data_IF_945545544297
#
_entry.id   IF_945545544297
#
_cell.length_a   1.000
_cell.length_b   1.000
_cell.length_c   1.000
_cell.angle_alpha   90.00
_cell.angle_beta   90.00
_cell.angle_gamma   90.00
#
_symmetry.space_group_name_H-M   'P 1'
#
loop_
_entity.id
_entity.type
_entity.pdbx_description
1 polymer ?
#
# COMPACT_ATOMS: atom_id res chain seq x y z
N UNK A 1 -14.95 -8.65 -13.00
CA UNK A 1 -16.25 -7.45 -11.57
C UNK A 1 -16.38 -7.02 -13.26
N UNK A 2 -15.50 -5.89 -13.90
CA UNK A 2 -15.90 -4.64 -14.74
C UNK A 2 -17.01 -5.31 -15.95
N UNK A 3 -16.78 -6.28 -16.41
CA UNK A 3 -17.57 -6.92 -17.47
C UNK A 3 -19.02 -6.77 -16.94
N UNK A 4 -19.14 -7.56 -15.66
CA UNK A 4 -20.41 -7.82 -15.31
C UNK A 4 -21.38 -6.34 -15.15
N UNK A 5 -20.38 -5.47 -14.47
CA UNK A 5 -20.55 -3.92 -14.08
C UNK A 5 -21.75 -3.30 -15.39
N UNK A 6 -20.64 -3.35 -16.61
CA UNK A 6 -20.57 -2.78 -17.97
C UNK A 6 -22.10 -3.79 -18.50
N UNK A 7 -22.53 -4.68 -18.27
CA UNK A 7 -23.70 -5.39 -18.49
C UNK A 7 -25.35 -4.99 -17.81
N UNK A 8 -24.77 -4.41 -16.19
CA UNK A 8 -25.64 -4.18 -15.26
C UNK A 8 -26.01 -3.21 -16.02
N UNK A 9 -24.97 -1.96 -16.17
CA UNK A 9 -25.21 -0.71 -17.25
C UNK A 9 -26.12 -0.25 -17.79
N UNK A 10 -25.65 -1.15 -19.25
CA UNK A 10 -26.49 -1.43 -20.42
C UNK A 10 -27.81 -2.15 -20.03
N UNK A 11 -27.93 -2.48 -18.88
CA UNK A 11 -29.38 -3.28 -18.81
C UNK A 11 -30.24 -2.31 -17.68
N UNK A 12 -29.73 -1.11 -17.53
CA UNK A 12 -30.38 -0.07 -16.58
C UNK A 12 -30.70 1.25 -17.59
N UNK A 13 -30.15 1.00 -18.34
CA UNK A 13 -30.25 2.26 -19.45
C UNK A 13 -31.02 1.90 -20.67
N UNK A 14 -31.69 0.71 -20.69
CA UNK A 14 -32.65 -0.28 -21.08
C UNK A 14 -34.10 -0.28 -20.43
N UNK A 15 -33.74 0.17 -18.96
CA UNK A 15 -34.88 -0.02 -18.37
C UNK A 15 -35.67 0.82 -18.22
N UNK A 16 -36.57 0.44 -17.80
CA UNK A 16 -37.98 1.99 -17.66
C UNK A 16 -37.57 1.84 -15.85
N UNK A 17 -38.38 3.00 -15.72
CA UNK A 17 -38.21 3.43 -14.35
C UNK A 17 -38.71 2.50 -13.68
N UNK A 18 -39.47 1.55 -13.42
CA UNK A 18 -40.28 0.90 -12.60
C UNK A 18 -39.53 -0.27 -12.61
N UNK A 19 -38.61 -0.66 -13.01
CA UNK A 19 -37.43 -1.69 -13.37
C UNK A 19 -36.27 -1.24 -12.05
N UNK A 20 -35.43 0.03 -12.18
CA UNK A 20 -34.84 0.95 -11.93
C UNK A 20 -35.48 0.62 -9.87
N UNK A 21 -37.06 1.25 -9.82
CA UNK A 21 -37.52 1.08 -8.56
C UNK A 21 -37.30 -0.47 -8.15
N UNK A 22 -37.44 -1.42 -9.05
CA UNK A 22 -37.65 -2.93 -8.41
C UNK A 22 -36.07 -3.51 -7.82
N UNK A 23 -35.23 -3.03 -8.99
CA UNK A 23 -33.64 -3.13 -8.02
C UNK A 23 -33.66 -2.51 -6.57
N UNK A 24 -33.66 -1.03 -6.92
CA UNK A 24 -34.06 0.17 -5.35
C UNK A 24 -34.43 -1.29 -4.41
N UNK A 25 -36.08 -1.24 -4.25
CA UNK A 25 -36.56 -2.13 -3.17
C UNK A 25 -36.02 -3.82 -3.13
N UNK A 26 -35.21 -4.17 -3.71
CA UNK A 26 -34.44 -5.55 -3.92
C UNK A 26 -33.53 -5.15 -3.13
N UNK A 27 -32.27 -4.26 -2.89
CA UNK A 27 -31.07 -3.99 -2.77
C UNK A 27 -31.67 -3.52 -1.32
N UNK A 28 -32.64 -2.75 -0.99
CA UNK A 28 -33.20 -2.45 0.70
C UNK A 28 -33.54 -3.88 1.12
N UNK A 29 -33.96 -4.39 0.78
CA UNK A 29 -34.45 -6.11 1.65
C UNK A 29 -33.19 -6.57 1.60
N UNK A 30 -31.88 -7.01 0.57
CA UNK A 30 -31.05 -7.62 0.69
C UNK A 30 -30.31 -7.14 1.61
N UNK A 31 -29.85 -5.42 2.20
CA UNK A 31 -29.34 -4.58 2.83
C UNK A 31 -29.99 -4.95 4.45
N UNK A 32 -31.14 -4.86 4.53
CA UNK A 32 -31.42 -5.13 5.91
C UNK A 32 -31.46 -6.84 6.02
N UNK A 33 -31.62 -8.02 5.09
CA UNK A 33 -31.42 -9.73 5.49
C UNK A 33 -29.81 -9.16 6.03
N UNK A 34 -28.70 -8.61 5.58
CA UNK A 34 -27.20 -8.35 5.50
C UNK A 34 -26.69 -8.14 6.90
N UNK A 35 -27.77 -6.81 7.20
CA UNK A 35 -27.67 -6.10 8.74
C UNK A 35 -27.62 -7.08 9.82
N UNK A 36 -29.02 -7.86 9.92
CA UNK A 36 -29.42 -8.73 10.64
C UNK A 36 -28.29 -9.85 10.95
N UNK A 37 -27.68 -10.12 9.28
CA UNK A 37 -26.63 -10.95 9.75
C UNK A 37 -24.93 -10.62 10.20
N UNK A 38 -25.17 -9.56 10.09
CA UNK A 38 -23.85 -8.92 10.43
C UNK A 38 -24.21 -8.08 11.78
N UNK A 39 -25.42 -8.36 12.56
CA UNK A 39 -25.44 -8.52 13.79
C UNK A 39 -25.26 -9.90 14.45
N UNK A 40 -25.57 -10.43 14.06
CA UNK A 40 -25.82 -11.86 14.41
C UNK A 40 -23.87 -12.73 14.78
N UNK A 41 -23.11 -12.38 13.73
CA UNK A 41 -21.80 -12.87 13.67
C UNK A 41 -20.64 -12.24 15.15
N UNK A 42 -21.23 -11.13 15.38
CA UNK A 42 -19.99 -10.15 16.18
C UNK A 42 -18.91 -10.19 15.44
N UNK A 43 -18.44 -9.22 16.47
CA UNK A 43 -17.42 -8.50 16.09
C UNK A 43 -15.96 -8.78 15.01
N UNK A 44 -15.56 -9.78 16.21
CA UNK A 44 -13.94 -10.37 15.16
C UNK A 44 -14.82 -10.99 14.21
N UNK A 45 -15.72 -11.56 13.46
CA UNK A 45 -16.32 -12.20 12.62
C UNK A 45 -16.49 -11.85 11.42
N UNK A 46 -16.99 -10.69 11.41
CA UNK A 46 -17.56 -9.46 10.98
C UNK A 46 -15.92 -8.60 10.28
N UNK A 47 -15.37 -8.46 11.11
CA UNK A 47 -13.89 -8.11 11.14
C UNK A 47 -12.89 -8.94 9.34
N UNK A 48 -13.34 -10.15 10.05
CA UNK A 48 -12.67 -11.20 9.11
C UNK A 48 -13.60 -11.22 7.50
N UNK A 49 -14.52 -10.81 8.01
CA UNK A 49 -15.76 -10.99 6.54
C UNK A 49 -15.29 -9.59 5.79
N UNK A 50 -14.49 -8.14 6.55
CA UNK A 50 -14.58 -6.91 5.78
C UNK A 50 -13.21 -7.46 4.84
N UNK A 51 -12.13 -8.55 5.17
CA UNK A 51 -10.73 -8.66 4.76
C UNK A 51 -10.77 -9.03 2.51
N UNK A 52 -12.05 -9.64 2.66
CA UNK A 52 -12.67 -10.06 1.47
C UNK A 52 -13.27 -8.89 0.69
N UNK A 53 -12.34 -8.25 -0.58
CA UNK A 53 -12.17 -7.01 -1.18
C UNK A 53 -13.80 -6.91 -1.67
N UNK A 54 -14.79 -8.63 -1.89
CA UNK A 54 -15.78 -7.97 -2.46
C UNK A 54 -17.32 -7.57 -1.37
N UNK A 55 -17.03 -8.57 -0.17
CA UNK A 55 -17.64 -8.46 0.51
C UNK A 55 -17.34 -7.31 1.26
N UNK A 56 -16.38 -6.66 1.73
CA UNK A 56 -16.13 -5.40 1.74
C UNK A 56 -16.83 -3.96 1.18
N UNK A 57 -16.67 -4.28 -0.47
CA UNK A 57 -17.72 -3.48 -1.12
C UNK A 57 -18.95 -3.65 -0.92
N UNK A 58 -19.38 -4.87 -0.74
CA UNK A 58 -20.59 -5.08 -0.30
C UNK A 58 -21.34 -4.60 0.98
N UNK A 59 -20.56 -4.65 1.87
CA UNK A 59 -20.46 -3.91 3.32
C UNK A 59 -20.80 -2.53 2.95
N UNK A 60 -20.16 -1.90 2.60
CA UNK A 60 -19.90 -0.64 2.18
C UNK A 60 -21.33 0.15 1.66
N UNK A 61 -21.82 -0.50 0.49
CA UNK A 61 -22.65 -0.10 -0.36
C UNK A 61 -24.35 -0.33 0.52
N UNK A 62 -24.28 -0.89 1.64
CA UNK A 62 -25.43 -0.75 2.49
C UNK A 62 -25.11 -0.16 4.27
N UNK A 63 -23.98 0.82 4.30
CA UNK A 63 -23.32 1.41 5.34
C UNK A 63 -23.23 0.14 6.54
N UNK A 64 -22.63 -1.38 6.14
CA UNK A 64 -22.08 -1.91 7.11
C UNK A 64 -21.47 -2.29 7.57
N UNK A 65 -20.41 -1.81 7.32
CA UNK A 65 -19.13 -1.92 7.50
C UNK A 65 -18.74 -2.23 8.97
N UNK A 66 -17.90 -2.92 9.45
CA UNK A 66 -17.58 -2.76 10.68
C UNK A 66 -16.25 -1.77 11.02
N UNK A 67 -15.59 -1.54 9.97
CA UNK A 67 -14.09 -0.22 10.15
C UNK A 67 -15.19 1.00 9.85
N UNK A 68 -14.57 2.22 10.17
CA UNK A 68 -15.43 3.63 10.21
C UNK A 68 -14.05 3.97 8.84
N UNK A 69 -14.78 5.09 8.03
CA UNK A 69 -13.91 5.67 7.36
C UNK A 69 -12.78 6.00 7.64
N UNK A 70 -12.31 6.49 8.50
CA UNK A 70 -10.71 6.36 8.84
C UNK A 70 -9.69 5.28 9.19
N UNK A 71 -10.68 4.28 9.76
CA UNK A 71 -10.07 2.75 10.07
C UNK A 71 -9.94 2.50 8.63
N UNK A 72 -10.75 2.39 7.51
CA UNK A 72 -10.56 1.91 6.16
C UNK A 72 -9.52 2.20 5.32
N UNK A 73 -9.52 3.91 5.33
CA UNK A 73 -8.49 4.62 5.03
C UNK A 73 -7.23 4.04 5.50
N UNK A 74 -6.39 3.92 6.50
CA UNK A 74 -5.55 3.59 7.51
C UNK A 74 -5.41 2.09 6.95
N UNK A 75 -6.52 1.34 7.17
CA UNK A 75 -5.83 -0.07 6.60
C UNK A 75 -5.77 -0.08 5.08
N UNK A 76 -6.26 0.85 4.51
CA UNK A 76 -5.59 0.89 2.65
C UNK A 76 -4.52 1.36 2.72
N UNK A 77 -3.79 2.17 3.71
CA UNK A 77 -2.42 2.84 3.44
C UNK A 77 -1.64 1.90 4.35
N UNK A 78 -1.73 0.62 4.68
CA UNK A 78 -0.90 0.12 5.65
C UNK A 78 -0.08 -0.37 4.70
N UNK A 79 1.19 -0.23 5.16
CA UNK A 79 2.27 -0.32 4.06
C UNK A 79 2.99 0.86 2.90
N UNK A 80 2.02 1.73 3.16
CA UNK A 80 2.80 3.00 2.30
C UNK A 80 3.30 3.90 3.26
N UNK A 81 4.04 5.16 2.89
CA UNK A 81 4.68 5.95 3.71
C UNK A 81 3.54 7.36 3.70
N UNK A 82 2.35 6.95 3.49
CA UNK A 82 1.39 7.83 3.56
C UNK A 82 0.77 7.63 4.68
N UNK A 83 1.00 8.73 6.00
CA UNK A 83 -0.06 9.06 7.11
C UNK A 83 -1.39 9.73 6.88
N UNK A 84 -2.39 9.03 8.02
CA UNK A 84 -4.18 9.82 7.58
C UNK A 84 -3.53 11.35 8.82
N UNK A 85 -3.79 12.23 7.85
CA UNK A 85 -3.79 13.65 8.93
C UNK A 85 -5.48 13.80 9.94
N UNK A 86 -6.33 14.13 8.78
CA UNK A 86 -7.65 14.48 8.63
C UNK A 86 -8.27 13.64 7.68
N UNK A 87 -9.74 13.25 8.60
CA UNK A 87 -10.46 12.54 7.57
C UNK A 87 -12.25 13.19 7.74
N UNK A 88 -12.40 13.58 7.08
CA UNK A 88 -13.91 14.12 7.48
C UNK A 88 -14.65 13.59 5.94
N UNK A 89 -16.29 13.82 6.19
CA UNK A 89 -17.51 13.31 5.79
C UNK A 89 -16.89 13.34 4.30
N UNK A 90 -16.25 14.18 3.11
CA UNK A 90 -16.56 14.00 2.19
C UNK A 90 -14.68 14.99 1.26
N UNK A 91 -13.81 14.27 2.34
CA UNK A 91 -12.58 14.81 2.19
C UNK A 91 -11.63 14.22 3.13
N UNK A 92 -10.47 14.10 2.70
CA UNK A 92 -9.23 13.55 3.23
C UNK A 92 -8.03 14.30 3.18
N UNK A 93 -6.82 14.60 4.55
CA UNK A 93 -5.70 14.84 4.43
C UNK A 93 -5.17 13.72 4.75
N UNK A 94 -3.79 13.53 3.50
CA UNK A 94 -2.93 12.42 3.83
C UNK A 94 -1.60 13.43 3.93
N UNK A 95 -0.51 13.27 4.56
CA UNK A 95 0.70 13.66 4.56
C UNK A 95 1.90 12.17 4.26
N UNK A 96 2.54 12.18 3.22
CA UNK A 96 3.38 11.48 2.32
C UNK A 96 4.48 11.84 2.77
N UNK A 97 5.42 10.48 3.24
CA UNK A 97 6.84 10.48 3.62
C UNK A 97 7.70 10.27 2.82
N UNK A 98 8.76 11.03 1.93
CA UNK A 98 9.52 10.50 1.10
C UNK A 98 10.11 9.90 1.72
N UNK A 99 10.45 8.10 1.78
CA UNK A 99 11.28 7.20 2.64
C UNK A 99 12.50 7.19 0.92
N UNK A 100 13.23 7.63 1.27
CA UNK A 100 14.69 7.56 0.47
C UNK A 100 14.80 6.09 -0.45
N UNK A 101 14.97 6.43 -1.92
CA UNK A 101 14.64 5.35 -2.51
C UNK A 101 14.29 3.86 -2.54
N UNK A 102 13.28 3.84 -3.38
CA UNK A 102 12.55 2.59 -3.66
C UNK A 102 11.16 2.69 -3.20
N UNK A 103 9.84 3.14 -4.17
CA UNK A 103 8.68 3.06 -3.79
C UNK A 103 7.71 3.31 -3.03
N UNK A 104 7.71 4.98 -2.88
CA UNK A 104 6.77 5.65 -2.69
C UNK A 104 5.60 5.10 -3.40
N UNK A 105 4.64 5.18 -3.34
CA UNK A 105 3.21 4.88 -4.31
C UNK A 105 3.37 6.10 -4.69
N UNK A 106 3.24 6.73 -6.25
CA UNK A 106 2.54 7.89 -6.94
C UNK A 106 1.60 8.06 -6.08
N UNK A 107 0.91 9.56 -6.01
CA UNK A 107 0.02 10.21 -5.66
C UNK A 107 -1.50 9.72 -6.10
N UNK A 108 -1.07 8.98 -7.91
CA UNK A 108 -2.29 8.39 -7.91
C UNK A 108 -3.16 7.47 -7.49
N UNK A 109 -2.23 6.26 -7.47
CA UNK A 109 -2.14 5.26 -6.68
C UNK A 109 -2.68 5.63 -5.10
N UNK A 110 -2.01 6.28 -4.49
CA UNK A 110 -2.73 6.70 -2.78
C UNK A 110 -4.08 7.00 -3.15
N UNK A 111 -4.42 7.91 -4.17
CA UNK A 111 -6.01 8.67 -4.33
C UNK A 111 -7.21 7.33 -5.02
N UNK A 112 -6.49 6.65 -5.76
CA UNK A 112 -7.10 5.01 -6.03
C UNK A 112 -7.33 4.26 -4.99
N UNK A 113 -6.80 4.02 -4.06
CA UNK A 113 -6.42 3.25 -2.58
C UNK A 113 -7.55 3.67 -1.87
N UNK A 114 -7.36 5.55 -1.55
CA UNK A 114 -8.34 5.82 -0.52
C UNK A 114 -9.76 5.77 -1.34
N UNK A 115 -9.90 6.17 -2.67
CA UNK A 115 -11.04 5.70 -3.38
C UNK A 115 -11.96 4.60 -3.11
N UNK A 116 -10.79 3.69 -3.40
CA UNK A 116 -11.46 1.93 -2.93
C UNK A 116 -11.86 1.94 -1.57
N UNK A 117 -11.44 2.67 -0.62
CA UNK A 117 -11.90 2.17 0.74
C UNK A 117 -13.01 2.98 1.58
N UNK A 118 -13.05 4.00 0.89
CA UNK A 118 -13.96 5.48 1.11
C UNK A 118 -14.48 5.52 0.18
N UNK A 119 -15.30 5.35 -0.62
CA UNK A 119 -16.14 5.60 -1.63
C UNK A 119 -16.91 7.20 -1.83
N UNK A 120 -17.27 7.40 -0.54
CA UNK A 120 -17.66 8.63 0.30
C UNK A 120 -16.94 9.45 0.05
N UNK A 121 -15.66 9.33 0.06
CA UNK A 121 -14.67 10.85 0.03
C UNK A 121 -14.52 10.86 -1.70
N UNK A 122 -14.68 12.33 -2.00
CA UNK A 122 -15.10 12.94 -3.06
C UNK A 122 -13.58 13.83 -3.27
N UNK A 123 -12.73 14.16 -2.56
CA UNK A 123 -11.73 14.92 -1.77
C UNK A 123 -10.53 14.60 -1.56
N UNK A 124 -9.24 13.99 -2.45
CA UNK A 124 -8.01 13.87 -1.54
C UNK A 124 -7.21 14.92 -1.60
N UNK A 125 -6.69 15.27 -0.28
CA UNK A 125 -5.60 16.36 -0.19
C UNK A 125 -4.31 15.78 0.31
N UNK A 126 -3.17 15.49 -0.74
CA UNK A 126 -1.67 14.76 -0.07
C UNK A 126 -1.12 16.13 -0.15
N UNK A 127 -0.40 16.03 0.93
CA UNK A 127 0.80 16.78 1.20
C UNK A 127 2.00 16.21 1.79
N UNK A 128 3.04 16.36 0.30
CA UNK A 128 4.54 15.89 0.45
C UNK A 128 5.10 16.38 1.65
N UNK A 129 5.89 15.58 2.53
CA UNK A 129 6.50 16.55 3.31
C UNK A 129 8.00 16.39 2.58
N UNK A 130 8.56 17.95 2.32
CA UNK A 130 9.57 18.03 1.93
C UNK A 130 10.84 16.85 2.49
N UNK A 131 11.34 16.39 1.44
CA UNK A 131 12.57 15.27 2.26
C UNK A 131 13.49 16.68 2.22
N UNK A 132 14.01 17.27 3.58
CA UNK A 132 15.15 17.57 4.36
C UNK A 132 16.39 17.20 2.93
N UNK A 133 16.29 17.28 1.35
CA UNK A 133 17.51 17.22 0.70
C UNK A 133 18.33 17.56 1.65
N UNK A 134 19.35 16.74 2.02
CA UNK A 134 20.90 17.23 2.54
C UNK A 134 21.86 17.18 1.32
N UNK A 135 21.25 18.91 1.01
CA UNK A 135 22.26 19.25 0.14
C UNK A 135 23.66 19.40 0.38
N UNK A 136 23.93 18.12 -0.16
CA UNK A 136 25.76 18.70 0.11
C UNK A 136 26.49 20.08 -0.70
N UNK A 137 26.50 21.11 0.36
CA UNK A 137 26.79 22.24 -0.61
C UNK A 137 28.07 22.18 -1.20
N UNK A 138 28.08 22.63 -2.79
CA UNK A 138 28.43 22.42 -3.74
C UNK A 138 30.18 22.90 -3.00
N UNK A 139 30.42 23.71 -2.16
CA UNK A 139 31.62 24.24 -1.22
C UNK A 139 32.33 22.99 -0.42
N UNK A 140 31.72 21.82 -0.44
CA UNK A 140 32.08 20.83 0.28
C UNK A 140 32.66 19.86 -0.60
N UNK A 141 32.08 20.12 -2.02
CA UNK A 141 32.68 18.98 -2.97
C UNK A 141 33.69 19.76 -3.95
N UNK A 142 35.05 20.38 -2.79
CA UNK A 142 35.97 20.49 -3.57
C UNK A 142 36.88 19.00 -3.38
N UNK A 143 37.27 18.47 -4.53
CA UNK A 143 37.97 17.46 -4.90
C UNK A 143 39.54 17.63 -4.72
N UNK A 144 39.86 17.20 -3.50
CA UNK A 144 41.31 17.93 -3.30
C UNK A 144 42.07 17.15 -3.97
N UNK A 145 42.79 16.96 -5.24
CA UNK A 145 43.57 16.80 -6.53
C UNK A 145 44.64 16.76 -5.42
N UNK A 146 45.43 15.41 -4.54
CA UNK A 146 46.31 15.07 -4.10
C UNK A 146 47.40 15.08 -5.23
N UNK A 147 48.92 15.55 -5.33
CA UNK A 147 49.74 15.60 -6.06
C UNK A 147 50.20 13.86 -5.96
N UNK A 148 50.14 14.51 -7.59
CA UNK A 148 50.55 12.52 -8.23
C UNK A 148 52.01 11.83 -7.50
N UNK A 149 51.26 11.32 -6.49
CA UNK A 149 52.72 10.47 -6.43
C UNK A 149 53.38 9.75 -7.72
N UNK A 150 54.51 9.91 -7.96
CA UNK A 150 55.19 9.38 -8.93
C UNK A 150 55.67 7.99 -8.10
N UNK A 151 55.39 6.55 -8.51
CA UNK A 151 55.71 5.49 -7.74
C UNK A 151 57.02 5.57 -9.04
N UNK A 152 58.44 5.55 -8.04
CA UNK A 152 59.32 5.15 -8.39
C UNK A 152 59.64 3.17 -7.90
N UNK A 153 60.06 2.53 -8.88
CA UNK A 153 59.83 1.23 -8.77
C UNK A 153 61.58 1.19 -8.33
N UNK A 154 61.56 0.29 -7.15
CA UNK A 154 62.31 -0.02 -6.87
C UNK A 154 62.63 -1.09 -5.95
N UNK A 155 63.73 -2.57 -6.26
CA UNK A 155 63.37 -3.72 -5.80
C UNK A 155 63.94 -4.70 -4.57
N UNK A 156 63.60 -5.90 -4.33
CA UNK A 156 64.73 -6.46 -3.39
C UNK A 156 64.15 -6.12 -2.09
N UNK A 157 63.82 -7.19 -0.53
CA UNK A 157 64.24 -8.60 -0.69
C UNK A 157 63.44 -9.24 0.29
N UNK A 158 63.24 -10.67 -0.03
CA UNK A 158 62.97 -11.67 0.91
C UNK A 158 62.67 -11.81 2.74
N UNK A 159 61.60 -12.31 3.09
CA UNK A 159 62.14 -13.57 4.19
C UNK A 159 61.16 -14.54 3.98
N UNK A 160 60.78 -15.63 3.67
CA UNK A 160 60.19 -17.38 3.81
C UNK A 160 59.97 -17.21 5.55
N UNK A 161 58.70 -18.02 5.68
CA UNK A 161 58.87 -18.79 6.36
C UNK A 161 57.26 -19.48 6.34
N UNK A 162 57.43 -20.70 5.99
CA UNK A 162 56.35 -22.05 5.65
C UNK A 162 55.45 -22.48 7.40
N UNK A 163 54.43 -23.07 7.16
CA UNK A 163 53.76 -24.04 8.13
C UNK A 163 52.83 -24.08 7.39
N UNK A 164 52.68 -25.45 6.98
CA UNK A 164 51.38 -26.70 6.96
C UNK A 164 50.61 -26.81 7.94
N UNK A 165 49.47 -27.56 7.03
CA UNK A 165 48.87 -28.42 8.18
C UNK A 165 47.29 -28.77 8.52
N UNK A 166 46.21 -28.34 7.92
CA UNK A 166 45.26 -29.90 8.08
C UNK A 166 44.47 -29.33 9.21
N UNK A 167 43.01 -29.12 8.31
CA UNK A 167 41.76 -30.01 9.05
C UNK A 167 41.17 -30.39 7.70
N UNK A 168 40.49 -32.32 7.46
CA UNK A 168 39.57 -32.89 6.86
C UNK A 168 38.14 -32.44 6.76
N UNK A 169 37.34 -32.30 5.38
CA UNK A 169 36.06 -32.21 5.46
C UNK A 169 35.23 -33.44 5.91
N UNK A 170 34.15 -32.81 6.46
CA UNK A 170 32.77 -33.63 6.85
C UNK A 170 31.34 -33.72 5.96
N UNK A 171 30.83 -34.92 5.59
CA UNK A 171 30.45 -35.16 4.62
C UNK A 171 28.66 -34.59 4.37
N UNK A 172 28.50 -34.52 3.03
CA UNK A 172 27.20 -34.39 2.62
C UNK A 172 26.09 -35.20 2.66
N UNK A 173 24.63 -34.88 2.79
CA UNK A 173 23.39 -35.57 3.01
C UNK A 173 23.25 -36.95 2.00
N UNK A 174 22.09 -37.71 3.29
CA UNK A 174 21.55 -38.57 1.75
C UNK A 174 20.44 -38.81 2.41
N UNK A 175 18.87 -38.49 1.84
CA UNK A 175 17.95 -39.33 2.41
C UNK A 175 17.93 -40.51 1.25
N UNK A 176 16.92 -41.96 1.45
CA UNK A 176 15.40 -41.24 1.45
C UNK A 176 14.34 -41.68 2.67
#
# INVERSE_FOLDING_TARGET
>A
MNERIGRIESMLEQAGPAAAELVKELLDLYGEGLARVMAAVGEEQALRLATDELVSSLLLLHDLHPLDTRARVESALAGTSAEVLVVEEDWVRLRLRPTGCHSAPAEPALREAVRNAAPEIEHVEIEVEAAASTLIPIESLTVRRGPAVRSDVTERSDAVVRSDATVRPGPRASAP
#
